data_IF_793792496576
#
_entry.id   IF_793792496576
#
_cell.length_a   1.000
_cell.length_b   1.000
_cell.length_c   1.000
_cell.angle_alpha   90.00
_cell.angle_beta   90.00
_cell.angle_gamma   90.00
#
_symmetry.space_group_name_H-M   'P 1'
#
loop_
_entity.id
_entity.type
_entity.pdbx_description
1 polymer ?
#
# COMPACT_ATOMS: atom_id res chain seq x y z
N UNK A 1 29.79 -3.11 17.49
CA UNK A 1 28.76 -3.40 18.16
C UNK A 1 27.78 -3.85 17.22
N UNK A 2 27.15 -4.75 16.81
CA UNK A 2 26.21 -5.05 16.31
C UNK A 2 25.05 -4.29 17.64
N UNK A 3 24.48 -3.17 17.52
CA UNK A 3 23.11 -3.02 18.38
C UNK A 3 22.44 -3.89 18.45
N UNK A 4 22.27 -4.25 19.66
CA UNK A 4 20.24 -5.49 19.26
C UNK A 4 19.38 -4.38 18.74
N UNK A 5 18.03 -5.32 18.40
CA UNK A 5 17.18 -5.12 17.41
C UNK A 5 16.52 -3.42 18.56
N UNK A 6 16.30 -2.72 17.66
CA UNK A 6 16.51 -1.72 18.15
C UNK A 6 15.01 -1.30 18.73
N UNK A 7 14.46 -0.91 19.84
CA UNK A 7 13.43 -1.17 20.67
C UNK A 7 12.19 -0.55 20.06
N UNK A 8 12.25 0.68 18.98
CA UNK A 8 11.25 1.00 18.82
C UNK A 8 10.59 0.09 17.43
N UNK A 9 11.75 -0.60 16.27
CA UNK A 9 11.21 -1.56 15.56
C UNK A 9 10.78 -3.30 15.85
N UNK A 10 11.08 -3.24 17.20
CA UNK A 10 10.54 -4.32 17.58
C UNK A 10 9.64 -4.49 18.33
N UNK A 11 8.48 -4.78 19.12
CA UNK A 11 7.33 -4.52 19.78
C UNK A 11 6.30 -5.90 19.57
N UNK A 12 5.62 -5.57 20.54
CA UNK A 12 4.54 -6.72 20.66
C UNK A 12 3.60 -6.45 19.83
N UNK A 13 3.55 -7.77 19.13
CA UNK A 13 2.51 -7.73 18.10
C UNK A 13 1.64 -8.77 18.19
N UNK A 14 -0.01 -7.97 17.94
CA UNK A 14 -1.67 -9.24 18.23
C UNK A 14 -1.26 -9.96 16.39
N UNK A 15 -1.82 -10.80 16.84
CA UNK A 15 -2.10 -11.85 15.73
C UNK A 15 -3.19 -12.29 15.58
N UNK A 16 -4.12 -11.99 14.29
CA UNK A 16 -5.05 -12.61 14.33
C UNK A 16 -4.94 -13.63 13.18
N UNK A 17 -6.17 -14.75 13.08
CA UNK A 17 -5.96 -15.94 11.99
C UNK A 17 -7.28 -15.81 11.33
N UNK A 18 -6.94 -15.90 10.26
CA UNK A 18 -8.64 -16.04 9.30
C UNK A 18 -7.82 -17.86 8.23
N UNK A 19 -9.38 -17.95 8.00
CA UNK A 19 -8.95 -19.95 7.62
C UNK A 19 -8.94 -19.10 6.26
N UNK A 20 -9.23 -18.43 5.34
CA UNK A 20 -8.94 -18.38 4.22
C UNK A 20 -8.79 -16.60 3.64
N UNK A 21 -7.99 -16.58 2.09
CA UNK A 21 -7.64 -15.54 1.34
C UNK A 21 -8.56 -14.15 1.89
N UNK A 22 -10.25 -15.18 1.75
CA UNK A 22 -11.18 -14.11 1.69
C UNK A 22 -11.92 -13.48 3.24
N UNK A 23 -11.54 -14.55 4.11
CA UNK A 23 -12.14 -14.26 5.46
C UNK A 23 -10.43 -13.16 6.03
N UNK A 24 -9.37 -13.15 5.16
CA UNK A 24 -8.46 -12.50 5.75
C UNK A 24 -8.39 -10.82 5.26
N UNK A 25 -9.24 -10.87 3.98
CA UNK A 25 -9.61 -9.25 3.55
C UNK A 25 -10.78 -8.89 4.22
N UNK A 26 -11.76 -9.80 4.43
CA UNK A 26 -12.84 -8.99 5.03
C UNK A 26 -12.27 -8.63 6.47
N UNK A 27 -11.42 -9.64 7.31
CA UNK A 27 -10.83 -9.29 8.35
C UNK A 27 -10.21 -7.89 8.61
N UNK A 28 -9.31 -7.60 7.26
CA UNK A 28 -8.60 -6.30 7.37
C UNK A 28 -9.37 -4.89 6.60
N UNK A 29 -10.85 -5.70 6.27
CA UNK A 29 -11.74 -4.54 6.50
C UNK A 29 -12.12 -3.93 7.96
N UNK A 30 -12.54 -4.76 8.60
CA UNK A 30 -13.10 -4.64 10.03
C UNK A 30 -12.05 -4.17 10.56
N UNK A 31 -11.04 -4.54 11.02
CA UNK A 31 -9.80 -3.70 11.70
C UNK A 31 -9.73 -2.84 11.22
N UNK A 32 -10.00 -1.71 9.89
CA UNK A 32 -9.90 -0.60 9.44
C UNK A 32 -10.93 0.10 10.09
N UNK A 33 -12.40 -0.57 9.75
CA UNK A 33 -13.52 0.47 9.95
C UNK A 33 -13.47 0.61 12.01
N UNK A 34 -12.89 -0.31 12.57
CA UNK A 34 -13.09 -0.41 13.96
C UNK A 34 -11.28 0.81 14.05
N UNK A 35 -10.32 0.53 13.70
CA UNK A 35 -9.54 1.57 14.26
C UNK A 35 -9.48 2.83 13.70
N UNK A 36 -10.50 3.04 12.78
CA UNK A 36 -10.82 3.78 11.73
C UNK A 36 -9.73 5.26 11.71
N UNK A 37 -8.51 4.84 10.96
CA UNK A 37 -7.28 5.40 10.57
C UNK A 37 -7.81 6.96 9.91
N UNK A 38 -7.56 7.88 10.57
CA UNK A 38 -7.20 8.74 9.14
C UNK A 38 -6.45 8.99 8.21
N UNK A 39 -4.95 8.30 8.42
CA UNK A 39 -4.46 8.28 7.34
C UNK A 39 -4.09 6.45 6.67
N UNK A 40 -3.99 6.17 5.47
CA UNK A 40 -3.18 4.65 5.13
C UNK A 40 -2.46 4.78 4.38
N UNK A 41 -1.12 4.10 5.15
CA UNK A 41 0.26 4.16 4.19
C UNK A 41 0.90 2.84 4.14
N UNK A 42 1.33 2.81 3.18
CA UNK A 42 2.11 1.54 2.42
C UNK A 42 3.46 2.15 1.88
N UNK A 43 4.53 1.16 1.85
CA UNK A 43 5.61 1.73 1.38
C UNK A 43 5.51 1.91 -0.60
N UNK A 44 5.14 0.87 -1.11
CA UNK A 44 4.55 1.24 -2.18
C UNK A 44 2.86 0.80 -2.24
N UNK A 45 2.11 1.63 -2.77
CA UNK A 45 1.01 1.43 -2.33
C UNK A 45 -0.07 0.95 -3.99
N UNK A 46 0.82 0.94 -5.17
CA UNK A 46 0.21 0.85 -6.30
C UNK A 46 0.51 -0.66 -6.66
N UNK A 47 1.77 -1.18 -6.82
CA UNK A 47 1.91 -2.24 -7.03
C UNK A 47 2.63 -3.16 -5.73
N UNK A 48 2.65 -3.14 -4.85
CA UNK A 48 2.64 -3.67 -3.19
C UNK A 48 1.54 -3.23 -2.54
N UNK A 49 1.31 -3.95 -1.03
CA UNK A 49 0.59 -3.59 -0.41
C UNK A 49 -0.95 -3.01 -0.27
N UNK A 50 -1.38 -2.01 -0.30
CA UNK A 50 -2.87 -1.50 -0.62
C UNK A 50 -3.61 -2.21 -2.04
N UNK A 51 -2.67 -1.82 -3.13
CA UNK A 51 -2.80 -2.11 -4.48
C UNK A 51 -3.20 -3.57 -5.18
N UNK A 52 -1.92 -4.09 -4.54
CA UNK A 52 -1.78 -6.06 -4.36
C UNK A 52 -2.88 -6.34 -3.84
N UNK A 53 -3.63 -5.73 -2.46
CA UNK A 53 -4.66 -6.34 -1.58
C UNK A 53 -6.08 -5.97 -2.51
N UNK A 54 -6.02 -4.54 -3.22
CA UNK A 54 -7.32 -4.12 -4.11
C UNK A 54 -7.43 -5.15 -5.10
N UNK A 55 -6.50 -5.48 -6.08
CA UNK A 55 -6.42 -6.54 -7.16
C UNK A 55 -7.10 -7.75 -6.30
N UNK A 56 -6.60 -8.14 -5.22
CA UNK A 56 -6.43 -9.66 -4.95
C UNK A 56 -8.06 -9.43 -4.29
N UNK A 57 -8.54 -8.97 -3.61
CA UNK A 57 -9.67 -8.75 -3.36
C UNK A 57 -10.85 -8.75 -4.52
N UNK A 58 -10.72 -7.91 -5.69
CA UNK A 58 -11.33 -8.28 -7.06
C UNK A 58 -10.99 -9.78 -7.42
N UNK A 59 -10.13 -10.26 -7.67
CA UNK A 59 -10.09 -11.31 -8.25
C UNK A 59 -10.91 -12.27 -7.08
N UNK A 60 -10.72 -12.45 -5.88
CA UNK A 60 -11.78 -13.63 -5.00
C UNK A 60 -13.00 -12.80 -5.19
N UNK A 61 -13.36 -11.91 -4.79
CA UNK A 61 -14.88 -11.54 -4.91
C UNK A 61 -15.21 -11.43 -6.00
N UNK A 62 -15.07 -11.38 -7.15
CA UNK A 62 -15.24 -11.71 -8.90
C UNK A 62 -15.56 -13.14 -9.24
N UNK A 63 -14.65 -13.59 -8.34
CA UNK A 63 -14.83 -15.35 -8.33
C UNK A 63 -16.07 -15.97 -7.74
N UNK A 64 -16.27 -15.50 -6.45
CA UNK A 64 -17.79 -15.70 -5.29
C UNK A 64 -19.05 -15.37 -6.37
N UNK A 65 -19.07 -14.68 -7.35
CA UNK A 65 -19.48 -13.90 -8.05
C UNK A 65 -20.47 -14.94 -9.50
N UNK A 66 -19.43 -15.85 -9.67
CA UNK A 66 -19.51 -16.45 -10.83
C UNK A 66 -19.69 -17.81 -10.71
N UNK A 67 -20.36 -18.62 -10.04
CA UNK A 67 -21.03 -20.17 -10.24
C UNK A 67 -22.11 -19.46 -11.20
N UNK A 68 -21.35 -19.54 -12.32
CA UNK A 68 -22.12 -19.53 -13.66
C UNK A 68 -22.05 -18.27 -14.83
N UNK A 69 -21.39 -18.87 -15.67
CA UNK A 69 -21.06 -17.61 -16.58
C UNK A 69 -19.74 -17.45 -17.23
N UNK A 70 -19.49 -18.10 -18.07
CA UNK A 70 -18.30 -18.35 -18.77
C UNK A 70 -17.45 -16.57 -19.29
N UNK A 71 -16.86 -16.92 -19.47
CA UNK A 71 -15.82 -16.07 -21.18
C UNK A 71 -15.59 -14.34 -20.03
N UNK A 72 -14.14 -14.17 -20.16
CA UNK A 72 -13.13 -13.14 -20.55
C UNK A 72 -13.58 -13.50 -22.19
N UNK A 73 -14.26 -12.65 -22.89
CA UNK A 73 -14.51 -12.48 -23.85
C UNK A 73 -15.34 -11.09 -24.68
N UNK A 74 -14.63 -9.93 -24.76
CA UNK A 74 -15.29 -9.13 -26.13
C UNK A 74 -16.11 -10.21 -26.90
N UNK A 75 -17.38 -9.67 -26.88
CA UNK A 75 -18.55 -10.55 -27.20
C UNK A 75 -20.08 -9.62 -27.45
N UNK A 76 -20.24 -8.95 -28.06
CA UNK A 76 -21.76 -8.22 -28.02
C UNK A 76 -22.89 -9.36 -28.17
N UNK A 77 -23.67 -9.91 -26.98
CA UNK A 77 -24.53 -10.36 -27.45
C UNK A 77 -25.81 -9.83 -27.64
N UNK A 78 -26.91 -9.46 -28.58
CA UNK A 78 -27.97 -8.90 -28.77
C UNK A 78 -28.88 -10.35 -28.60
N UNK A 79 -29.65 -9.95 -27.69
CA UNK A 79 -30.96 -11.21 -27.26
C UNK A 79 -31.70 -10.87 -26.66
N UNK A 80 -33.23 -10.16 -26.87
CA UNK A 80 -34.22 -10.55 -26.50
C UNK A 80 -34.65 -9.98 -24.85
N UNK A 81 -35.27 -9.04 -24.56
CA UNK A 81 -36.39 -8.92 -23.50
C UNK A 81 -37.06 -9.97 -22.99
N UNK A 82 -36.44 -10.06 -21.40
CA UNK A 82 -37.45 -10.68 -20.61
C UNK A 82 -37.24 -9.94 -19.60
N UNK A 83 -38.59 -9.49 -18.70
CA UNK A 83 -38.18 -8.64 -17.36
C UNK A 83 -38.20 -9.65 -16.56
N UNK A 84 -36.48 -9.83 -16.37
CA UNK A 84 -35.83 -10.25 -15.43
C UNK A 84 -35.43 -9.79 -14.04
N UNK A 85 -35.51 -9.58 -12.96
CA UNK A 85 -34.75 -9.36 -11.50
C UNK A 85 -33.31 -9.04 -12.01
N UNK A 86 -33.21 -7.65 -12.17
CA UNK A 86 -31.69 -7.53 -12.01
C UNK A 86 -30.83 -7.95 -11.42
N UNK A 87 -29.49 -8.36 -12.21
CA UNK A 87 -28.50 -9.44 -12.09
C UNK A 87 -28.10 -8.94 -10.23
N UNK A 88 -27.97 -9.53 -9.13
CA UNK A 88 -27.34 -8.77 -8.35
C UNK A 88 -26.25 -7.64 -8.29
N UNK A 89 -26.24 -6.65 -7.75
CA UNK A 89 -25.41 -5.51 -7.94
C UNK A 89 -23.92 -5.82 -7.79
N UNK A 90 -23.25 -6.09 -8.64
CA UNK A 90 -21.34 -6.24 -8.45
C UNK A 90 -20.94 -5.85 -7.31
N UNK A 91 -20.42 -6.94 -5.98
CA UNK A 91 -19.34 -6.92 -5.23
C UNK A 91 -19.04 -5.46 -5.42
N UNK A 92 -19.27 -5.06 -4.32
CA UNK A 92 -18.78 -3.11 -3.93
C UNK A 92 -17.42 -3.52 -3.79
N UNK A 93 -16.69 -2.45 -4.96
CA UNK A 93 -14.82 -2.81 -4.82
C UNK A 93 -14.49 -2.04 -3.54
N UNK A 94 -13.17 -2.93 -3.27
CA UNK A 94 -12.75 -2.69 -1.63
C UNK A 94 -12.19 -1.74 -1.23
N UNK A 95 -11.87 -0.47 -1.95
CA UNK A 95 -11.70 1.05 -1.58
C UNK A 95 -12.99 1.60 -1.33
N UNK A 96 -14.32 1.15 -1.40
CA UNK A 96 -15.71 1.74 -1.21
C UNK A 96 -16.04 0.84 0.19
N UNK A 97 -15.54 -0.32 0.61
CA UNK A 97 -15.63 -1.00 1.96
C UNK A 97 -14.71 -0.54 2.72
N UNK A 98 -13.24 -0.08 2.62
CA UNK A 98 -12.59 0.66 3.01
C UNK A 98 -13.11 2.13 3.36
N UNK A 99 -13.65 2.38 2.69
CA UNK A 99 -13.88 3.99 2.96
C UNK A 99 -14.77 4.50 3.83
N UNK A 100 -14.97 5.78 4.27
CA UNK A 100 -15.83 6.22 5.60
C UNK A 100 -17.28 6.81 4.70
N UNK A 101 -17.36 7.22 3.26
CA UNK A 101 -18.54 7.31 2.65
C UNK A 101 -18.50 6.54 1.72
N UNK A 102 -19.22 5.21 1.99
CA UNK A 102 -19.62 4.43 1.11
C UNK A 102 -20.19 4.27 -0.36
N UNK A 103 -21.52 5.35 0.39
CA UNK A 103 -22.04 5.82 -0.71
C UNK A 103 -21.09 6.98 -1.91
N UNK A 104 -20.23 7.48 -1.82
CA UNK A 104 -19.56 8.10 -2.56
C UNK A 104 -18.46 7.73 -3.51
N UNK A 105 -18.72 7.91 -4.50
CA UNK A 105 -17.67 7.59 -5.81
C UNK A 105 -16.12 8.59 -5.56
N UNK A 106 -15.41 7.56 -5.24
CA UNK A 106 -14.04 7.78 -5.50
C UNK A 106 -13.51 8.98 -5.96
N UNK A 107 -13.02 10.31 -5.87
CA UNK A 107 -12.98 11.22 -7.00
C UNK A 107 -11.42 10.48 -7.72
N UNK A 108 -12.46 10.21 -9.16
CA UNK A 108 -10.47 9.67 -9.46
C UNK A 108 -10.31 10.72 -10.51
N UNK A 109 -10.41 12.22 -10.15
CA UNK A 109 -10.77 13.25 -11.47
C UNK A 109 -9.45 14.34 -10.88
N UNK A 110 -9.59 13.78 -9.23
CA UNK A 110 -7.62 14.63 -8.57
C UNK A 110 -6.44 14.34 -9.10
N UNK A 111 -6.61 13.95 -10.20
CA UNK A 111 -5.23 13.25 -10.75
C UNK A 111 -4.92 12.49 -11.94
N UNK A 112 -6.17 13.14 -12.58
CA UNK A 112 -5.93 12.89 -14.13
C UNK A 112 -5.34 13.39 -15.25
N UNK A 113 -4.41 14.11 -14.45
CA UNK A 113 -2.76 15.19 -15.29
C UNK A 113 -1.50 13.79 -15.17
N UNK A 114 -0.92 13.91 -15.89
CA UNK A 114 -0.11 13.16 -15.76
C UNK A 114 0.93 13.40 -14.70
N UNK A 115 1.12 14.64 -13.74
CA UNK A 115 1.66 14.99 -12.70
C UNK A 115 1.03 14.32 -11.55
N UNK A 116 0.13 14.48 -11.66
CA UNK A 116 -0.89 13.66 -10.70
C UNK A 116 -0.70 12.26 -10.38
N UNK A 117 -0.79 11.77 -11.57
CA UNK A 117 -0.54 10.04 -12.00
C UNK A 117 0.94 9.39 -11.19
N UNK A 118 1.89 10.90 -11.31
CA UNK A 118 3.10 10.32 -10.68
C UNK A 118 3.88 11.10 -9.27
N UNK A 119 2.84 11.80 -9.03
CA UNK A 119 3.28 12.39 -7.43
C UNK A 119 2.06 11.40 -6.66
N UNK A 120 0.79 11.44 -6.75
CA UNK A 120 -0.19 11.12 -5.82
C UNK A 120 -0.37 9.57 -5.52
N UNK A 121 -0.66 9.02 -5.16
CA UNK A 121 -0.88 7.33 -4.47
C UNK A 121 -1.44 6.75 -5.30
N UNK A 122 -2.24 7.14 -6.17
CA UNK A 122 -2.83 6.94 -7.40
C UNK A 122 -4.32 5.57 -7.04
N UNK A 123 -4.75 5.74 -5.65
CA UNK A 123 -5.44 5.35 -4.88
C UNK A 123 -6.24 5.68 -4.18
N UNK A 124 -7.44 6.38 -4.45
CA UNK A 124 -8.28 7.14 -3.47
C UNK A 124 -8.88 6.37 -2.19
N UNK A 125 -9.19 6.52 -1.25
CA UNK A 125 -10.07 6.08 -0.55
C UNK A 125 -10.73 6.98 0.46
N UNK A 126 -12.49 7.24 -0.31
CA UNK A 126 -12.47 8.61 0.44
C UNK A 126 -12.70 8.18 1.58
N UNK A 127 -12.74 9.88 2.09
CA UNK A 127 -12.69 10.27 3.84
C UNK A 127 -11.06 9.42 4.39
N UNK A 128 -10.40 8.81 3.74
CA UNK A 128 -8.91 8.71 3.96
C UNK A 128 -8.06 9.13 3.02
N UNK A 129 -7.01 9.79 3.95
CA UNK A 129 -5.71 10.00 3.16
C UNK A 129 -4.66 8.73 2.87
N UNK A 130 -4.77 8.90 1.76
CA UNK A 130 -3.81 7.52 1.36
C UNK A 130 -1.85 8.54 0.94
N UNK A 131 -1.15 7.61 1.64
CA UNK A 131 0.26 8.01 1.63
C UNK A 131 1.17 6.73 0.55
N UNK A 132 1.41 6.87 0.01
CA UNK A 132 2.40 6.37 -1.02
C UNK A 132 3.86 6.95 -0.60
N UNK A 133 4.50 5.53 0.30
CA UNK A 133 6.10 6.17 1.33
C UNK A 133 7.08 6.43 0.12
N UNK A 134 7.37 5.60 -0.53
CA UNK A 134 8.72 5.77 -1.39
C UNK A 134 8.24 7.16 -2.53
N UNK A 135 7.31 7.51 -2.81
CA UNK A 135 6.68 8.91 -3.26
C UNK A 135 7.12 9.85 -2.42
N UNK A 136 6.47 9.71 -1.20
CA UNK A 136 6.72 10.53 -0.45
C UNK A 136 7.99 10.96 0.14
N UNK A 137 8.65 10.00 0.65
CA UNK A 137 10.60 10.41 0.47
C UNK A 137 11.49 10.68 -0.36
N UNK A 138 10.58 10.84 -2.10
CA UNK A 138 11.56 10.91 -2.84
C UNK A 138 11.58 12.33 -3.11
N UNK A 139 10.80 13.21 -2.46
CA UNK A 139 10.62 14.26 -2.24
C UNK A 139 11.00 14.82 -0.92
N UNK A 140 11.71 14.18 0.11
CA UNK A 140 12.52 14.33 1.23
C UNK A 140 13.90 14.49 1.06
N UNK A 141 14.11 13.13 0.28
CA UNK A 141 15.85 12.38 0.50
C UNK A 141 16.10 12.14 -0.96
N UNK A 142 17.16 12.86 -1.17
CA UNK A 142 18.00 12.56 -2.71
C UNK A 142 18.85 11.41 -2.74
N UNK A 143 18.35 10.02 -2.79
CA UNK A 143 18.77 8.78 -3.17
C UNK A 143 18.87 8.15 -4.42
N UNK A 144 19.61 7.53 -4.70
CA UNK A 144 19.96 6.82 -6.15
C UNK A 144 18.78 5.41 -6.21
N UNK A 145 18.83 5.19 -4.60
CA UNK A 145 17.62 3.96 -4.32
C UNK A 145 16.88 4.15 -3.73
N UNK A 146 15.50 4.15 -3.55
CA UNK A 146 14.42 4.27 -2.95
C UNK A 146 13.93 3.65 -2.30
N UNK A 147 14.06 2.19 -1.84
CA UNK A 147 13.93 0.97 -1.41
C UNK A 147 13.89 1.53 0.61
N UNK A 148 12.72 1.13 0.97
CA UNK A 148 12.83 1.39 2.33
C UNK A 148 14.03 1.12 3.33
N UNK A 149 14.85 -0.34 3.07
CA UNK A 149 16.14 -0.57 3.74
C UNK A 149 17.20 1.34 3.58
N UNK A 150 17.36 1.27 2.24
CA UNK A 150 18.05 2.63 1.94
C UNK A 150 17.60 3.86 2.66
N UNK A 151 16.25 4.30 2.41
CA UNK A 151 15.73 5.44 3.13
C UNK A 151 16.24 5.24 4.59
N UNK A 152 15.40 4.29 4.89
CA UNK A 152 15.77 4.09 6.86
C UNK A 152 17.65 4.09 7.21
N UNK A 153 18.33 3.74 6.10
CA UNK A 153 19.26 3.81 6.87
C UNK A 153 20.19 5.20 6.48
N UNK A 154 19.32 6.24 5.79
CA UNK A 154 19.93 7.36 5.53
C UNK A 154 19.52 8.43 6.17
N UNK A 155 18.13 8.04 6.43
CA UNK A 155 17.19 9.17 7.24
C UNK A 155 17.35 9.00 8.99
N UNK A 156 17.35 7.52 9.12
CA UNK A 156 16.91 7.39 10.14
C UNK A 156 18.59 6.36 10.88
N UNK A 157 19.55 6.64 10.41
CA UNK A 157 20.68 5.52 10.71
C UNK A 157 20.04 4.10 11.37
N UNK A 158 19.45 3.72 10.74
CA UNK A 158 18.69 2.35 10.95
C UNK A 158 19.12 1.32 10.08
N UNK A 159 19.75 0.74 10.01
CA UNK A 159 20.47 -1.04 9.33
C UNK A 159 18.94 -1.67 9.60
N UNK A 160 18.15 -1.77 8.36
CA UNK A 160 16.72 -2.62 8.33
C UNK A 160 17.40 -3.96 7.91
N UNK A 161 17.19 -5.19 7.98
CA UNK A 161 17.49 -6.42 7.16
C UNK A 161 16.72 -6.45 5.85
N UNK A 162 17.24 -6.69 5.19
CA UNK A 162 16.67 -7.23 3.97
C UNK A 162 16.48 -8.89 3.93
N UNK A 163 15.20 -9.22 3.77
CA UNK A 163 15.00 -10.97 3.44
C UNK A 163 14.57 -10.78 1.97
N UNK A 164 15.05 -12.21 1.45
CA UNK A 164 14.50 -11.97 0.28
C UNK A 164 12.69 -12.68 0.04
N UNK A 165 11.89 -12.53 -0.72
CA UNK A 165 10.77 -12.56 -0.55
C UNK A 165 9.95 -14.25 -0.75
N UNK A 166 11.28 -15.12 -1.02
CA UNK A 166 11.02 -16.51 -1.37
C UNK A 166 11.45 -17.66 0.29
N UNK A 167 12.63 -16.60 0.48
CA UNK A 167 12.74 -16.50 2.08
C UNK A 167 11.30 -16.66 3.11
N UNK A 168 10.91 -15.54 2.64
CA UNK A 168 9.81 -15.21 3.80
C UNK A 168 8.36 -15.96 3.10
N UNK A 169 8.61 -16.63 1.91
CA UNK A 169 7.34 -17.47 1.39
C UNK A 169 7.82 -18.84 2.19
N UNK A 170 9.15 -19.43 2.27
CA UNK A 170 9.35 -20.48 3.03
C UNK A 170 9.14 -20.42 4.43
N UNK A 171 9.61 -19.03 5.08
CA UNK A 171 9.47 -19.04 6.51
C UNK A 171 7.33 -18.93 7.33
N UNK A 172 6.49 -18.51 5.90
CA UNK A 172 5.40 -18.72 5.97
C UNK A 172 5.00 -20.32 5.57
N UNK A 173 5.07 -21.29 4.83
CA UNK A 173 5.05 -22.28 4.20
C UNK A 173 5.27 -23.18 5.51
N UNK A 174 6.57 -23.01 6.48
CA UNK A 174 7.34 -23.76 6.94
C UNK A 174 8.11 -24.69 6.67
N UNK A 175 8.80 -24.56 5.40
CA UNK A 175 9.74 -25.62 4.77
C UNK A 175 11.00 -25.41 4.99
N UNK A 176 11.26 -24.53 6.68
CA UNK A 176 12.56 -24.46 6.59
C UNK A 176 13.58 -26.05 6.91
N UNK A 177 13.37 -26.53 5.32
CA UNK A 177 14.12 -28.27 5.54
C UNK A 177 15.37 -28.23 4.33
N UNK A 178 15.39 -26.81 4.06
CA UNK A 178 17.23 -27.31 3.49
C UNK A 178 18.12 -25.70 3.97
N UNK A 179 19.27 -26.51 4.19
CA UNK A 179 20.46 -25.90 3.86
C UNK A 179 20.52 -24.84 3.24
N UNK A 180 20.87 -23.52 4.20
CA UNK A 180 21.53 -22.13 3.46
C UNK A 180 23.07 -22.83 3.68
N UNK A 181 23.78 -23.18 2.35
CA UNK A 181 25.46 -22.81 2.75
C UNK A 181 26.34 -23.11 3.24
N UNK A 182 26.70 -24.80 2.61
CA UNK A 182 28.00 -25.70 2.58
C UNK A 182 28.19 -24.85 1.77
N UNK A 183 29.11 -24.72 1.38
CA UNK A 183 30.45 -23.76 -0.21
C UNK A 183 30.98 -24.99 -0.85
N UNK A 184 30.36 -24.87 -2.18
CA UNK A 184 31.07 -26.11 -2.88
C UNK A 184 32.38 -26.96 -2.26
N UNK A 185 32.05 -28.30 -1.54
CA UNK A 185 33.40 -28.78 -1.42
C UNK A 185 33.06 -30.06 -2.52
N UNK A 186 34.59 -30.51 -3.13
CA UNK A 186 33.94 -31.49 -4.18
C UNK A 186 33.97 -32.84 -3.49
N UNK A 187 32.88 -33.88 -3.77
CA UNK A 187 33.89 -35.25 -4.28
C UNK A 187 33.16 -36.13 -2.75
N UNK A 188 32.45 -36.25 -2.24
CA UNK A 188 32.16 -37.56 -1.08
C UNK A 188 31.12 -38.40 -1.30
N UNK A 189 31.41 -39.65 -1.69
CA UNK A 189 30.92 -40.40 -2.71
C UNK A 189 29.96 -41.18 -1.79
N UNK A 190 29.08 -41.70 -2.69
CA UNK A 190 27.53 -42.13 -2.27
C UNK A 190 27.63 -43.45 -0.82
N UNK A 191 27.33 -43.32 -0.08
CA UNK A 191 27.02 -44.29 0.45
C UNK A 191 26.12 -44.63 2.06
N UNK A 192 24.89 -44.68 1.84
CA UNK A 192 24.14 -44.68 2.92
C UNK A 192 23.30 -43.55 4.15
N UNK A 193 22.26 -42.92 3.57
CA UNK A 193 21.18 -42.44 4.72
C UNK A 193 20.87 -43.23 4.87
N UNK A 194 20.50 -42.76 6.76
CA UNK A 194 19.58 -43.85 7.49
C UNK A 194 18.40 -42.72 7.44
N UNK A 195 16.96 -43.41 7.78
CA UNK A 195 16.18 -42.97 7.91
C UNK A 195 15.64 -42.13 8.90
N UNK A 196 16.33 -41.53 8.85
CA UNK A 196 16.41 -40.56 10.38
C UNK A 196 14.85 -39.37 10.72
N UNK A 197 14.05 -39.64 11.44
CA UNK A 197 13.16 -38.91 11.76
C UNK A 197 12.74 -37.61 11.15
N UNK A 198 12.27 -37.39 10.51
CA UNK A 198 11.71 -35.34 10.16
C UNK A 198 11.56 -34.88 11.66
N UNK A 199 12.70 -34.19 11.75
CA UNK A 199 12.31 -33.51 13.35
C UNK A 199 11.63 -32.61 12.29
N UNK A 200 10.46 -32.32 12.62
CA UNK A 200 9.42 -31.20 12.22
C UNK A 200 10.18 -30.29 12.39
N UNK A 201 10.30 -29.07 11.53
CA UNK A 201 11.27 -28.05 11.33
C UNK A 201 10.56 -27.17 12.64
N UNK A 202 10.83 -26.05 13.49
CA UNK A 202 10.55 -25.21 14.67
C UNK A 202 9.28 -24.46 13.62
N UNK A 203 7.82 -24.31 14.16
CA UNK A 203 7.41 -22.91 13.62
C UNK A 203 8.00 -21.52 13.14
N UNK A 204 8.24 -21.11 12.15
CA UNK A 204 8.92 -20.08 11.14
C UNK A 204 8.45 -19.33 11.06
N UNK A 205 6.58 -19.40 10.61
CA UNK A 205 6.14 -18.67 10.28
C UNK A 205 5.91 -17.04 10.83
N UNK A 206 6.48 -17.11 12.11
CA UNK A 206 6.29 -15.82 13.06
C UNK A 206 7.51 -14.84 12.67
N UNK A 207 8.19 -15.37 11.91
CA UNK A 207 10.02 -15.07 11.55
C UNK A 207 9.44 -13.84 9.83
N UNK A 208 8.11 -14.39 9.36
CA UNK A 208 7.83 -13.91 8.16
C UNK A 208 6.81 -13.08 8.63
N UNK A 209 5.92 -12.86 9.31
CA UNK A 209 5.22 -11.95 10.36
C UNK A 209 5.87 -10.65 10.99
N UNK A 210 7.01 -10.93 11.61
CA UNK A 210 7.63 -10.08 12.70
C UNK A 210 8.43 -9.17 11.23
N UNK A 211 9.10 -9.83 10.15
CA UNK A 211 9.47 -8.75 9.25
C UNK A 211 8.51 -8.22 8.80
N UNK A 212 7.36 -8.45 8.36
CA UNK A 212 5.97 -7.32 8.08
C UNK A 212 6.07 -6.31 8.71
N UNK A 213 6.01 -6.53 10.46
CA UNK A 213 5.42 -5.39 11.06
C UNK A 213 6.82 -4.77 11.45
N UNK A 214 8.13 -5.50 11.14
CA UNK A 214 9.17 -4.36 11.45
C UNK A 214 9.14 -3.00 10.26
N UNK A 215 9.20 -3.77 8.94
CA UNK A 215 8.58 -2.82 7.61
C UNK A 215 8.08 -1.70 8.54
N UNK A 216 6.91 -2.46 8.36
CA UNK A 216 5.60 -1.24 8.51
C UNK A 216 5.56 -0.46 10.09
N UNK A 217 6.45 -0.73 11.15
CA UNK A 217 6.96 0.14 12.30
C UNK A 217 7.96 1.29 11.84
N UNK A 218 9.07 0.75 10.91
CA UNK A 218 9.96 1.75 10.60
C UNK A 218 9.72 2.55 9.38
N UNK A 219 8.28 2.16 8.73
CA UNK A 219 7.75 3.03 7.55
C UNK A 219 6.70 4.41 8.51
N UNK A 220 6.40 4.00 9.93
CA UNK A 220 5.55 4.54 10.56
C UNK A 220 6.80 5.69 11.06
N UNK A 221 8.06 5.09 11.44
CA UNK A 221 8.87 5.57 12.30
C UNK A 221 9.66 7.41 11.39
N UNK A 222 9.72 6.54 10.18
CA UNK A 222 10.57 7.23 9.17
C UNK A 222 9.20 8.51 9.02
N UNK A 223 7.64 8.24 8.64
CA UNK A 223 7.15 9.50 8.65
C UNK A 223 7.12 10.74 9.68
N UNK A 224 7.06 10.09 10.92
CA UNK A 224 7.31 10.67 12.26
C UNK A 224 8.54 11.35 12.37
N UNK A 225 9.59 11.31 11.90
CA UNK A 225 10.76 11.27 12.49
C UNK A 225 11.01 12.75 11.40
N UNK A 226 10.69 12.44 9.70
CA UNK A 226 10.58 13.33 9.29
C UNK A 226 9.15 14.75 9.14
N UNK A 227 8.53 14.69 9.99
CA UNK A 227 7.41 14.88 9.89
C UNK A 227 6.73 15.92 8.83
N UNK A 228 6.60 14.54 8.13
CA UNK A 228 6.21 14.62 7.09
C UNK A 228 4.53 14.94 7.13
N UNK A 229 3.66 14.57 8.12
CA UNK A 229 2.61 15.33 7.53
C UNK A 229 2.11 16.46 8.24
N UNK A 230 3.29 16.46 9.55
CA UNK A 230 3.49 18.17 9.85
C UNK A 230 2.97 19.47 9.27
N UNK A 231 4.72 19.37 8.49
CA UNK A 231 5.41 20.77 7.03
C UNK A 231 3.89 20.33 6.21
N UNK A 232 3.26 19.03 5.62
CA UNK A 232 2.01 19.01 4.64
C UNK A 232 1.04 20.26 5.08
N UNK A 233 0.45 20.04 6.10
CA UNK A 233 -0.26 20.28 6.55
C UNK A 233 0.12 21.71 7.03
N UNK A 234 1.27 22.44 7.61
CA UNK A 234 1.50 23.99 7.79
C UNK A 234 1.12 24.23 5.85
N UNK A 235 1.58 23.41 5.24
CA UNK A 235 1.65 23.81 3.64
C UNK A 235 0.62 24.53 3.24
N UNK A 236 -0.39 23.37 3.71
CA UNK A 236 -1.99 23.20 2.86
C UNK A 236 -2.72 24.95 3.78
N UNK A 237 -2.02 24.48 5.70
CA UNK A 237 -3.03 26.34 6.24
C UNK A 237 -2.40 27.55 5.26
N UNK A 238 -1.21 27.33 5.02
CA UNK A 238 -0.44 28.58 4.54
C UNK A 238 -1.18 28.75 3.65
N UNK A 239 -1.14 28.09 2.44
CA UNK A 239 -1.66 28.15 1.06
C UNK A 239 -2.59 28.24 0.98
N UNK A 240 -3.59 27.68 1.51
CA UNK A 240 -5.24 27.43 1.85
C UNK A 240 -5.71 26.57 0.71
N UNK A 241 -4.95 25.02 0.68
CA UNK A 241 -5.51 24.32 -0.12
C UNK A 241 -5.52 22.72 0.79
N UNK A 242 -6.24 22.05 0.54
CA UNK A 242 -6.48 21.00 1.23
C UNK A 242 -5.03 19.79 1.28
N UNK A 243 -5.18 19.10 2.08
CA UNK A 243 -4.28 18.43 2.29
C UNK A 243 -3.67 17.22 1.73
N UNK A 244 -4.58 16.66 1.14
CA UNK A 244 -4.23 16.05 -0.43
C UNK A 244 -3.60 16.31 -1.58
N UNK A 245 -4.07 18.20 -1.85
CA UNK A 245 -3.27 18.55 -2.87
C UNK A 245 -1.85 19.00 -2.15
N UNK A 246 -1.84 19.22 -0.79
CA UNK A 246 -0.75 19.67 -0.07
C UNK A 246 0.67 18.56 -0.89
N UNK A 247 0.19 17.26 -0.34
CA UNK A 247 1.45 16.39 -1.04
C UNK A 247 1.32 15.89 -2.71
N UNK A 248 0.59 16.36 -3.24
CA UNK A 248 0.65 16.09 -4.89
C UNK A 248 0.50 16.99 -5.79
N UNK A 249 0.04 18.29 -5.46
CA UNK A 249 -0.03 19.46 -6.25
C UNK A 249 1.28 20.05 -6.76
N UNK A 250 1.47 20.85 -7.57
CA UNK A 250 2.35 21.22 -7.82
C UNK A 250 2.67 22.92 -7.46
N UNK A 251 3.80 23.46 -7.61
CA UNK A 251 3.70 24.94 -7.08
C UNK A 251 3.15 25.96 -7.45
N UNK A 252 2.23 25.42 -8.88
CA UNK A 252 1.27 26.42 -10.21
C UNK A 252 -0.35 26.40 -9.11
N UNK A 253 -0.86 25.25 -8.95
CA UNK A 253 -1.94 25.42 -7.84
C UNK A 253 -1.88 25.74 -6.57
N UNK A 254 -0.84 25.91 -5.88
CA UNK A 254 -0.64 26.97 -4.70
C UNK A 254 -0.37 28.23 -4.48
N UNK A 255 0.30 28.61 -5.79
CA UNK A 255 0.72 29.96 -5.98
C UNK A 255 -1.25 31.16 -6.75
N UNK A 256 -1.49 29.67 -7.53
CA UNK A 256 -3.32 30.25 -7.97
C UNK A 256 -4.06 29.99 -6.99
N UNK A 257 -4.12 29.52 -5.86
CA UNK A 257 -4.91 29.47 -4.51
C UNK A 257 -4.78 30.47 -3.92
N UNK A 258 -3.51 30.63 -3.86
CA UNK A 258 -3.28 32.77 -3.15
C UNK A 258 -3.80 33.58 -4.05
N UNK A 259 -3.72 33.91 -5.69
CA UNK A 259 -3.82 34.56 -6.27
C UNK A 259 -5.10 34.78 -6.42
N UNK A 260 -6.44 33.83 -6.54
CA UNK A 260 -7.48 34.05 -6.30
C UNK A 260 -8.15 34.70 -5.44
N UNK A 261 -7.62 34.07 -4.17
CA UNK A 261 -8.20 34.86 -2.75
C UNK A 261 -7.96 36.13 -2.73
N UNK A 262 -6.29 36.78 -3.00
CA UNK A 262 -6.23 38.36 -3.15
C UNK A 262 -7.05 38.90 -4.16
N UNK A 263 -7.26 38.56 -5.41
CA UNK A 263 -7.85 39.03 -6.47
C UNK A 263 -9.54 39.00 -5.95
N UNK A 264 -10.29 38.37 -4.90
CA UNK A 264 -11.29 38.70 -4.66
C UNK A 264 -11.14 39.42 -3.83
N UNK A 265 -10.74 39.55 -2.62
CA UNK A 265 -10.68 40.60 -2.06
C UNK A 265 -9.95 42.08 -2.38
N UNK A 266 -9.60 42.06 -3.42
CA UNK A 266 -9.08 43.15 -4.06
C UNK A 266 -10.05 43.77 -4.88
N UNK A 267 -11.72 43.15 -5.33
CA UNK A 267 -12.50 43.00 -6.08
C UNK A 267 -12.20 43.04 -7.27
N UNK A 268 -11.01 42.05 -8.08
CA UNK A 268 -10.16 41.68 -9.37
C UNK A 268 -10.80 40.44 -9.77
N UNK A 269 -11.17 40.37 -10.88
CA UNK A 269 -11.16 39.09 -11.57
C UNK A 269 -9.98 38.63 -12.22
N UNK A 270 -9.36 36.91 -11.90
CA UNK A 270 -8.46 36.45 -12.43
C UNK A 270 -8.72 36.10 -14.07
N UNK A 271 -7.70 36.31 -14.80
CA UNK A 271 -7.92 35.84 -15.87
C UNK A 271 -7.52 34.71 -16.33
N UNK A 272 -8.11 33.68 -16.66
CA UNK A 272 -7.43 32.36 -17.36
C UNK A 272 -7.06 32.36 -18.70
N UNK A 273 -6.22 32.18 -19.59
CA UNK A 273 -5.76 32.37 -20.85
C UNK A 273 -5.66 30.92 -21.07
N UNK A 274 -6.13 31.02 -22.43
CA UNK A 274 -6.06 29.65 -22.73
C UNK A 274 -4.68 29.41 -23.80
N UNK A 275 -3.71 28.23 -24.13
CA UNK A 275 -2.88 27.79 -24.43
C UNK A 275 -2.53 28.19 -25.52
N UNK A 276 -3.25 29.09 -26.64
CA UNK A 276 -2.75 29.55 -27.42
C UNK A 276 -3.07 31.47 -27.45
N UNK A 277 -2.95 31.89 -26.13
CA UNK A 277 -2.79 32.95 -25.76
C UNK A 277 -1.36 33.28 -26.14
#
# INVERSE_FOLDING_TARGET
>A
EAAGPDPVVSGPTRVHWAASEADLIDLCVELVQALDPDVLVSWDVQKEGLGYLLDRAAMLRGAEGSEGGEGIGRGEKEGLDQPGVPPPAPAPPLTRLLSRSPGVEAETEAWEDEYGAVQGSGITVPGRLVLNGWRVMRGEVKLALLTLQSVCSSALQLRLPFVDPRQLARWFTGEDGESVGAGRAPDCKAGQTPAGSATASPPSRWRALEDLARRARAMLRLLDDMDVLGRHAALARVTGIDLTSAFGRGSQYRVESLLVRLAHASNQLALSPSRAQ
#
